data_IF_519693081639
#
_entry.id   IF_519693081639
#
_cell.length_a   1.000
_cell.length_b   1.000
_cell.length_c   1.000
_cell.angle_alpha   90.00
_cell.angle_beta   90.00
_cell.angle_gamma   90.00
#
_symmetry.space_group_name_H-M   'P 1'
#
loop_
_entity.id
_entity.type
_entity.pdbx_description
1 polymer ?
#
# COMPACT_ATOMS: atom_id res chain seq x y z
N UNK A 1 10.05 20.34 15.51
CA UNK A 1 11.05 21.04 14.58
C UNK A 1 10.66 20.09 13.01
N UNK A 2 10.84 20.40 11.92
CA UNK A 2 10.46 19.65 11.04
C UNK A 2 11.73 18.81 11.15
N UNK A 3 11.50 17.19 10.72
CA UNK A 3 12.42 16.58 10.53
C UNK A 3 13.09 16.86 9.44
N UNK A 4 14.15 16.84 9.52
CA UNK A 4 15.22 16.97 8.18
C UNK A 4 16.48 16.30 8.48
N UNK A 5 17.52 16.65 7.22
CA UNK A 5 18.99 15.96 7.24
C UNK A 5 19.43 17.35 6.84
N UNK A 6 20.85 17.80 7.36
CA UNK A 6 21.53 18.52 6.04
C UNK A 6 22.91 17.56 5.77
N UNK A 7 23.47 18.24 4.86
CA UNK A 7 24.86 17.64 4.32
C UNK A 7 25.29 18.43 4.39
N UNK A 8 26.85 18.12 5.38
CA UNK A 8 28.26 19.20 5.30
C UNK A 8 29.43 18.71 4.79
N UNK A 9 29.85 19.52 4.24
CA UNK A 9 31.05 19.08 3.70
C UNK A 9 32.39 19.80 4.48
N UNK A 10 33.64 19.29 5.02
CA UNK A 10 34.33 19.92 5.79
C UNK A 10 35.72 19.30 5.16
N UNK A 11 36.59 20.07 4.65
CA UNK A 11 38.01 19.72 3.78
C UNK A 11 37.52 18.20 3.23
N UNK A 12 38.13 17.29 3.49
CA UNK A 12 38.26 15.48 2.90
C UNK A 12 36.95 15.36 3.76
N UNK A 13 36.17 15.29 4.93
CA UNK A 13 34.85 15.13 5.09
C UNK A 13 33.90 15.01 5.16
N UNK A 14 32.78 13.88 4.56
CA UNK A 14 31.08 14.53 4.34
C UNK A 14 30.71 14.04 6.16
N UNK A 15 29.83 15.21 6.19
CA UNK A 15 29.18 15.06 7.64
C UNK A 15 27.51 15.10 7.57
N UNK A 16 27.17 14.17 8.18
CA UNK A 16 25.30 14.32 7.59
C UNK A 16 24.94 14.22 9.14
N UNK A 17 23.65 15.48 9.53
CA UNK A 17 23.37 15.90 10.51
C UNK A 17 22.17 15.22 10.13
N UNK A 18 21.48 14.99 11.12
CA UNK A 18 19.81 14.75 10.81
C UNK A 18 18.92 14.88 11.94
N UNK A 19 17.76 15.59 12.19
CA UNK A 19 16.81 15.77 13.09
C UNK A 19 15.53 15.03 12.88
N UNK A 20 15.35 14.03 13.31
CA UNK A 20 14.02 13.45 12.66
C UNK A 20 13.04 12.57 13.86
N UNK A 21 12.76 13.73 14.96
CA UNK A 21 11.49 13.72 15.78
C UNK A 21 10.49 13.26 15.63
N UNK A 22 9.92 14.65 14.32
CA UNK A 22 8.54 14.33 14.25
C UNK A 22 8.10 13.28 13.48
N UNK A 23 9.22 12.70 12.85
CA UNK A 23 8.81 11.78 11.50
C UNK A 23 9.00 10.20 12.24
N UNK A 24 9.77 10.05 13.64
CA UNK A 24 9.96 8.99 13.86
C UNK A 24 8.42 8.88 15.33
N UNK A 25 8.14 10.22 15.90
CA UNK A 25 6.64 10.10 16.37
C UNK A 25 5.33 9.31 15.60
N UNK A 26 5.49 10.48 13.96
CA UNK A 26 4.47 9.94 13.81
C UNK A 26 4.28 8.27 13.18
N UNK A 27 5.68 7.72 12.68
CA UNK A 27 5.87 6.19 12.76
C UNK A 27 5.02 5.73 13.96
N UNK A 28 5.85 5.77 15.26
CA UNK A 28 5.22 5.12 16.43
C UNK A 28 3.56 5.22 16.37
N UNK A 29 3.17 6.61 16.34
CA UNK A 29 1.88 6.23 16.43
C UNK A 29 1.39 5.39 15.40
N UNK A 30 1.62 5.53 14.29
CA UNK A 30 1.42 4.76 12.99
C UNK A 30 1.16 3.07 13.18
N UNK A 31 2.61 2.82 14.34
CA UNK A 31 2.69 1.20 14.39
C UNK A 31 1.93 0.67 15.90
N UNK A 32 1.52 1.63 16.52
CA UNK A 32 0.75 1.95 17.92
C UNK A 32 1.80 1.05 19.07
N UNK A 33 3.24 1.63 18.76
CA UNK A 33 3.74 1.04 19.60
C UNK A 33 4.54 2.25 21.25
N UNK A 34 4.70 1.30 21.97
CA UNK A 34 5.09 1.74 22.94
C UNK A 34 6.21 1.60 23.63
N UNK A 35 6.78 2.03 24.85
CA UNK A 35 8.27 1.37 25.60
C UNK A 35 9.10 0.85 24.79
N UNK A 36 9.88 -0.15 24.81
CA UNK A 36 11.13 -0.48 24.26
C UNK A 36 10.79 -0.82 22.68
N UNK A 37 9.65 -0.93 22.45
CA UNK A 37 9.84 -1.09 20.53
C UNK A 37 9.37 0.38 19.73
N UNK A 38 8.93 1.29 20.78
CA UNK A 38 9.24 2.51 20.32
C UNK A 38 10.51 3.20 20.14
N UNK A 39 11.52 2.73 21.07
CA UNK A 39 12.57 3.28 21.04
C UNK A 39 13.53 2.64 20.12
N UNK A 40 13.48 1.29 19.96
CA UNK A 40 14.04 0.48 18.55
C UNK A 40 13.61 1.27 17.39
N UNK A 41 12.04 1.16 17.70
CA UNK A 41 11.86 1.77 15.58
C UNK A 41 12.39 3.56 15.73
N UNK A 42 12.83 4.06 16.57
CA UNK A 42 13.26 5.25 16.85
C UNK A 42 14.71 5.15 16.93
N UNK A 43 15.25 4.36 16.94
CA UNK A 43 17.16 4.39 16.99
C UNK A 43 17.06 3.94 15.49
N UNK A 44 16.37 3.24 15.13
CA UNK A 44 16.34 2.49 13.56
C UNK A 44 16.30 3.56 12.44
N UNK A 45 15.30 3.85 12.42
CA UNK A 45 14.57 5.23 11.76
C UNK A 45 15.97 6.61 11.53
N UNK A 46 16.28 6.92 13.17
CA UNK A 46 17.26 7.79 13.11
C UNK A 46 18.48 7.36 12.53
N UNK A 47 19.04 6.34 12.54
CA UNK A 47 20.39 5.56 12.39
C UNK A 47 20.47 5.36 10.42
N UNK A 48 19.64 4.78 10.20
CA UNK A 48 19.65 4.40 8.96
C UNK A 48 18.40 5.23 7.64
N UNK A 49 17.65 5.90 8.10
CA UNK A 49 16.90 6.87 7.34
C UNK A 49 17.97 7.70 6.50
N UNK A 50 18.86 8.21 7.51
CA UNK A 50 19.97 9.16 6.72
C UNK A 50 20.47 8.94 5.23
N UNK A 51 20.77 7.49 5.40
CA UNK A 51 21.23 6.87 3.94
C UNK A 51 21.00 7.17 3.33
N UNK A 52 19.84 7.52 2.48
CA UNK A 52 19.05 7.87 1.59
C UNK A 52 19.83 9.02 0.90
N UNK A 53 20.36 9.92 1.55
CA UNK A 53 21.18 11.28 1.38
C UNK A 53 22.67 10.76 0.51
N UNK A 54 23.00 9.48 0.73
CA UNK A 54 24.51 9.18 -0.37
C UNK A 54 23.81 8.63 -1.41
N UNK A 55 22.92 8.59 -1.85
CA UNK A 55 22.47 8.15 -3.36
C UNK A 55 22.40 9.36 -3.93
N UNK A 56 23.53 8.93 -5.11
CA UNK A 56 23.46 9.84 -5.95
C UNK A 56 22.73 10.21 -7.75
N UNK A 57 22.10 8.75 -7.89
CA UNK A 57 21.58 8.84 -8.77
C UNK A 57 19.84 9.75 -8.61
N UNK A 58 19.09 9.97 -9.54
CA UNK A 58 17.92 10.81 -9.15
C UNK A 58 16.87 10.28 -8.97
N UNK A 59 16.49 8.35 -9.31
CA UNK A 59 15.90 7.27 -8.72
C UNK A 59 16.59 6.64 -7.61
N UNK A 60 15.89 5.84 -6.54
CA UNK A 60 16.63 4.98 -5.93
C UNK A 60 16.72 5.25 -4.07
N UNK A 61 17.05 4.39 -3.23
CA UNK A 61 16.61 4.36 -2.03
C UNK A 61 17.36 3.02 -1.34
N UNK A 62 17.10 2.89 -0.10
CA UNK A 62 17.89 2.23 0.36
C UNK A 62 16.97 1.46 1.21
N UNK A 63 16.74 -0.10 1.12
CA UNK A 63 16.05 -1.31 2.03
C UNK A 63 16.64 -1.71 2.78
N UNK A 64 16.59 -1.60 4.43
CA UNK A 64 17.40 -1.87 5.46
C UNK A 64 16.70 -2.74 6.48
N UNK A 65 17.04 -4.25 6.09
CA UNK A 65 16.16 -5.01 7.29
C UNK A 65 16.93 -5.56 8.31
N UNK A 66 16.02 -6.02 9.67
CA UNK A 66 17.27 -5.77 10.62
C UNK A 66 16.42 -6.89 11.62
N UNK A 67 16.64 -8.34 11.61
CA UNK A 67 16.82 -9.41 12.11
C UNK A 67 17.10 -9.78 13.49
N UNK A 68 16.17 -10.05 14.40
CA UNK A 68 17.15 -10.45 15.80
C UNK A 68 15.87 -11.55 16.39
N UNK A 69 17.00 -12.23 16.90
CA UNK A 69 15.95 -13.06 18.41
C UNK A 69 14.77 -12.25 19.25
N UNK A 70 15.03 -11.09 19.64
CA UNK A 70 14.02 -10.54 19.92
C UNK A 70 13.25 -9.45 19.34
N UNK A 71 14.01 -9.60 17.80
CA UNK A 71 13.07 -8.31 16.53
C UNK A 71 12.66 -8.97 15.54
N UNK A 72 11.20 -9.93 15.11
CA UNK A 72 11.00 -11.09 14.30
C UNK A 72 11.51 -10.24 12.84
N UNK A 73 10.95 -8.98 12.33
CA UNK A 73 11.23 -8.04 11.34
C UNK A 73 11.43 -6.86 11.71
N UNK A 74 12.49 -6.26 11.33
CA UNK A 74 12.45 -4.71 11.00
C UNK A 74 12.36 -4.11 9.92
N UNK A 75 11.84 -3.43 9.01
CA UNK A 75 12.35 -2.94 7.79
C UNK A 75 12.29 -1.17 7.54
N UNK A 76 13.45 -0.70 7.18
CA UNK A 76 12.99 0.62 6.91
C UNK A 76 13.69 0.87 5.46
N UNK A 77 12.28 1.86 4.84
CA UNK A 77 12.66 2.07 3.39
C UNK A 77 13.06 3.52 3.46
N UNK A 78 13.82 4.17 2.52
CA UNK A 78 13.89 5.14 2.41
C UNK A 78 14.11 5.58 1.18
N UNK A 79 14.18 6.36 0.40
CA UNK A 79 13.90 7.20 -0.93
C UNK A 79 14.81 8.48 -1.26
N UNK A 80 15.65 8.72 -2.30
CA UNK A 80 16.36 9.86 -2.63
C UNK A 80 15.25 11.08 -2.47
N UNK A 81 14.29 11.25 -2.66
CA UNK A 81 13.01 12.11 -2.15
C UNK A 81 12.77 12.65 -0.67
N UNK A 82 13.53 11.74 0.13
CA UNK A 82 12.86 12.07 1.59
C UNK A 82 12.21 11.17 2.14
N UNK A 83 11.34 10.18 1.41
CA UNK A 83 10.28 9.74 1.55
C UNK A 83 11.03 8.26 2.80
N UNK A 84 10.09 8.22 4.23
CA UNK A 84 10.38 7.10 4.90
C UNK A 84 9.47 5.83 5.20
N UNK A 85 9.43 5.02 4.88
CA UNK A 85 8.54 3.81 6.08
C UNK A 85 9.38 2.97 6.70
N UNK A 86 8.11 2.46 7.54
CA UNK A 86 9.35 1.44 8.34
C UNK A 86 7.76 0.19 8.42
N UNK A 87 8.48 -0.86 8.65
CA UNK A 87 7.95 -2.21 9.58
C UNK A 87 8.19 -2.30 10.40
N UNK A 88 7.59 -2.73 11.66
CA UNK A 88 8.00 -3.09 13.03
C UNK A 88 7.52 -4.34 13.38
N UNK A 89 7.79 -5.83 13.30
CA UNK A 89 7.12 -6.81 13.93
C UNK A 89 7.55 -7.67 14.97
N UNK A 90 6.82 -6.69 15.93
CA UNK A 90 7.31 -7.65 17.99
C UNK A 90 6.42 -6.44 18.60
N UNK A 91 5.11 -6.42 18.64
CA UNK A 91 4.56 -5.50 19.31
C UNK A 91 4.14 -5.66 21.01
N UNK A 92 4.41 -6.67 21.54
CA UNK A 92 4.23 -7.47 22.87
C UNK A 92 4.71 -7.21 24.04
N UNK A 93 6.11 -7.09 23.50
CA UNK A 93 7.24 -6.93 24.25
C UNK A 93 6.98 -5.74 25.31
N UNK A 94 7.42 -5.61 26.42
CA UNK A 94 7.64 -4.09 27.32
C UNK A 94 8.88 -4.63 28.27
N UNK A 95 9.23 -3.55 28.55
CA UNK A 95 10.40 -3.46 30.11
C UNK A 95 9.88 -2.29 30.96
N UNK A 96 9.89 -2.53 32.25
CA UNK A 96 10.10 -1.73 33.25
C UNK A 96 10.35 -0.24 33.01
N UNK A 97 9.45 0.84 33.52
CA UNK A 97 10.05 2.14 33.11
C UNK A 97 10.77 2.49 33.74
N UNK A 98 11.33 2.26 34.95
CA UNK A 98 12.65 2.77 35.84
C UNK A 98 13.81 2.23 34.99
N UNK A 99 13.90 1.13 33.81
CA UNK A 99 14.84 0.73 33.24
C UNK A 99 15.34 2.19 32.08
N UNK A 100 14.20 2.60 31.75
CA UNK A 100 14.53 4.19 31.04
C UNK A 100 14.74 5.32 31.85
N UNK A 101 14.89 5.22 32.77
CA UNK A 101 15.64 6.24 34.03
C UNK A 101 17.22 5.74 34.33
N UNK A 102 17.46 4.58 34.14
CA UNK A 102 18.75 3.91 34.92
C UNK A 102 19.79 3.80 33.44
N UNK A 103 19.66 3.41 32.10
CA UNK A 103 20.22 3.03 30.87
C UNK A 103 19.76 4.29 30.02
N UNK A 104 20.87 4.84 29.65
CA UNK A 104 20.46 5.45 28.64
C UNK A 104 20.14 4.90 26.65
N UNK A 105 19.53 5.52 26.32
CA UNK A 105 18.61 4.45 25.00
C UNK A 105 18.85 3.92 23.93
N UNK A 106 20.13 3.92 23.90
CA UNK A 106 20.87 3.52 22.59
C UNK A 106 21.86 2.00 23.64
N UNK A 107 21.94 1.84 24.81
CA UNK A 107 22.18 0.79 25.75
C UNK A 107 20.72 -0.37 25.59
N UNK A 108 19.83 0.51 25.89
CA UNK A 108 18.48 -0.54 26.15
C UNK A 108 18.45 -1.62 24.81
N UNK A 109 18.44 -0.43 23.61
CA UNK A 109 18.19 -1.08 22.49
C UNK A 109 19.26 -1.74 21.79
N UNK A 110 20.61 -1.78 22.02
CA UNK A 110 21.66 -2.87 21.98
C UNK A 110 20.58 -4.47 22.98
N UNK A 111 21.28 -3.96 24.11
CA UNK A 111 20.25 -5.08 25.41
C UNK A 111 19.12 -5.56 24.33
N UNK A 112 18.21 -5.37 24.48
CA UNK A 112 17.03 -6.15 23.97
C UNK A 112 17.20 -6.68 22.40
N UNK A 113 18.08 -6.10 21.36
CA UNK A 113 18.11 -6.18 20.14
C UNK A 113 18.64 -7.20 20.01
N UNK A 114 20.10 -7.25 20.83
CA UNK A 114 21.41 -7.78 21.20
C UNK A 114 22.17 -8.40 19.59
N UNK A 115 22.59 -9.06 19.58
CA UNK A 115 24.20 -9.49 18.94
C UNK A 115 23.38 -10.82 17.73
N UNK A 116 22.17 -11.76 17.92
CA UNK A 116 21.80 -12.81 17.57
C UNK A 116 21.07 -12.30 16.46
N UNK A 117 21.91 -11.93 15.12
CA UNK A 117 21.12 -11.51 14.30
C UNK A 117 21.45 -11.07 12.97
N UNK A 118 20.94 -9.99 11.75
CA UNK A 118 21.67 -9.82 11.22
C UNK A 118 21.25 -8.55 10.51
N UNK A 119 22.00 -7.41 10.21
CA UNK A 119 21.56 -6.49 9.55
C UNK A 119 21.98 -6.52 7.58
N UNK A 120 21.26 -6.10 7.07
CA UNK A 120 21.00 -6.50 5.84
C UNK A 120 20.68 -5.26 5.07
N UNK A 121 21.41 -4.24 3.95
CA UNK A 121 21.27 -2.74 3.54
C UNK A 121 21.28 -3.62 1.99
N UNK A 122 20.07 -3.13 1.23
CA UNK A 122 20.03 -3.10 -0.19
C UNK A 122 19.41 -1.66 -0.52
N UNK A 123 20.59 -1.07 -1.37
CA UNK A 123 20.59 -0.06 -2.11
C UNK A 123 19.93 -0.67 -3.63
N UNK A 124 18.99 0.00 -3.61
CA UNK A 124 18.19 0.27 -5.49
C UNK A 124 18.06 1.59 -6.17
N UNK A 125 18.72 1.19 -7.30
CA UNK A 125 18.74 2.34 -8.19
C UNK A 125 18.25 2.40 -9.38
N UNK A 126 18.53 2.95 -10.68
CA UNK A 126 18.37 2.76 -11.92
C UNK A 126 19.25 1.79 -12.70
N UNK A 127 20.49 1.74 -11.94
CA UNK A 127 21.39 1.25 -12.95
C UNK A 127 21.70 -0.59 -12.50
N UNK A 128 21.86 -0.02 -11.34
CA UNK A 128 22.19 -1.54 -10.23
C UNK A 128 21.49 -1.73 -8.94
N UNK A 129 20.95 -2.83 -8.29
CA UNK A 129 21.39 -3.16 -7.26
C UNK A 129 22.51 -3.58 -6.48
N UNK A 130 22.71 -3.43 -5.14
CA UNK A 130 23.51 -3.72 -4.66
C UNK A 130 23.32 -4.37 -2.83
N UNK A 131 23.46 -5.00 -2.68
CA UNK A 131 23.14 -6.00 -1.55
C UNK A 131 24.19 -6.20 -0.42
N UNK A 132 24.16 -5.37 0.62
CA UNK A 132 25.13 -6.40 1.82
C UNK A 132 24.46 -6.59 3.00
N UNK A 133 25.05 -7.89 3.61
CA UNK A 133 24.42 -8.35 4.96
C UNK A 133 25.74 -8.57 5.77
N UNK A 134 25.47 -7.83 6.93
CA UNK A 134 26.42 -8.65 7.82
C UNK A 134 25.92 -9.11 9.54
N UNK A 135 26.30 -9.92 10.49
CA UNK A 135 26.13 -10.18 11.52
C UNK A 135 25.49 -8.98 12.31
N UNK A 136 24.81 -8.46 13.44
CA UNK A 136 24.94 -7.78 14.46
C UNK A 136 25.51 -7.68 15.40
N UNK A 137 26.60 -6.62 16.04
CA UNK A 137 27.51 -7.04 16.83
C UNK A 137 26.94 -6.64 18.23
N UNK A 138 26.36 -5.72 18.23
CA UNK A 138 25.39 -5.52 19.73
C UNK A 138 24.28 -4.94 19.38
N UNK A 139 23.56 -4.85 18.30
CA UNK A 139 22.40 -4.33 17.90
C UNK A 139 21.84 -3.13 18.57
N UNK A 140 22.59 -2.11 18.76
CA UNK A 140 22.70 -0.55 18.75
C UNK A 140 22.13 0.23 17.59
N UNK A 141 22.54 -0.31 16.61
CA UNK A 141 22.02 -0.02 15.38
C UNK A 141 23.54 1.16 14.58
N UNK A 142 24.30 1.88 15.12
CA UNK A 142 25.38 2.80 15.80
C UNK A 142 26.33 1.64 15.45
N UNK A 143 27.13 0.76 16.19
CA UNK A 143 27.80 0.03 15.76
C UNK A 143 27.79 -0.83 14.78
N UNK A 144 26.50 -1.09 14.79
CA UNK A 144 26.12 -2.38 13.59
C UNK A 144 26.16 -1.79 12.35
N UNK A 145 25.59 -0.38 12.05
CA UNK A 145 26.17 0.47 10.70
C UNK A 145 27.72 0.36 11.03
N UNK A 146 28.12 1.09 11.93
CA UNK A 146 29.95 1.43 11.77
C UNK A 146 30.75 0.19 10.68
N UNK A 147 30.60 -1.27 11.37
CA UNK A 147 30.67 -2.11 10.87
C UNK A 147 30.45 -2.85 9.58
N UNK A 148 29.14 -2.21 9.40
CA UNK A 148 28.60 -2.25 7.92
C UNK A 148 29.63 -1.67 6.50
N UNK A 149 29.68 -0.27 7.13
CA UNK A 149 30.61 0.56 6.17
C UNK A 149 31.37 -0.21 6.35
N UNK A 150 32.28 -0.41 7.64
CA UNK A 150 33.80 -1.26 7.48
C UNK A 150 34.09 -2.25 6.72
N UNK A 151 32.78 -3.16 6.89
CA UNK A 151 33.67 -4.21 6.00
C UNK A 151 33.02 -4.87 4.40
N UNK A 152 31.62 -3.98 4.25
CA UNK A 152 30.99 -4.11 2.88
C UNK A 152 31.61 -2.74 2.11
N UNK A 153 31.72 -1.06 2.67
CA UNK A 153 31.66 -0.15 1.69
C UNK A 153 33.10 -0.01 1.61
N UNK A 154 34.22 -0.59 3.09
CA UNK A 154 35.34 -0.01 2.93
C UNK A 154 35.48 1.22 3.31
N UNK A 155 34.87 2.08 4.04
CA UNK A 155 34.47 3.14 4.36
C UNK A 155 35.25 3.52 6.04
N UNK A 156 36.13 4.26 6.11
CA UNK A 156 36.15 4.41 7.85
C UNK A 156 34.87 6.06 8.18
N UNK A 157 33.62 5.58 8.99
CA UNK A 157 32.56 6.09 9.19
C UNK A 157 32.59 5.98 10.39
N UNK A 158 32.44 7.57 11.08
CA UNK A 158 31.65 7.25 12.63
C UNK A 158 30.12 8.00 12.56
N UNK A 159 29.59 7.17 13.53
CA UNK A 159 27.76 7.77 13.81
C UNK A 159 27.80 7.48 14.74
N UNK A 160 26.59 8.65 15.67
CA UNK A 160 26.09 8.64 16.70
C UNK A 160 24.65 8.66 16.66
N UNK A 161 23.71 8.12 17.62
CA UNK A 161 22.27 8.35 17.66
C UNK A 161 22.28 8.97 19.02
N UNK A 162 21.56 10.15 18.76
CA UNK A 162 21.02 10.54 20.43
C UNK A 162 19.68 10.90 20.06
N UNK A 163 19.27 10.17 21.12
CA UNK A 163 17.65 10.02 21.34
C UNK A 163 17.24 10.45 22.62
N UNK A 164 16.40 11.38 23.11
CA UNK A 164 16.15 12.28 23.95
C UNK A 164 14.50 11.63 24.45
N UNK A 165 14.04 11.16 25.19
CA UNK A 165 12.17 10.87 26.18
C UNK A 165 12.19 11.47 26.94
N UNK A 166 10.84 11.94 27.32
CA UNK A 166 9.97 12.62 28.35
C UNK A 166 9.86 11.66 29.14
N UNK A 167 8.85 11.61 30.05
CA UNK A 167 8.16 11.07 31.65
C UNK A 167 7.66 9.87 30.50
N UNK A 168 6.79 10.11 29.48
CA UNK A 168 5.73 9.19 29.30
C UNK A 168 6.27 8.73 28.16
N UNK A 169 7.37 8.34 28.15
CA UNK A 169 8.61 7.27 26.90
C UNK A 169 8.11 7.80 25.48
N UNK A 170 7.96 9.48 25.56
CA UNK A 170 7.61 9.83 24.07
C UNK A 170 9.15 10.52 23.60
N UNK A 171 9.36 10.20 22.68
CA UNK A 171 10.47 10.90 22.05
C UNK A 171 10.36 12.56 21.43
N UNK A 172 11.37 13.03 22.40
CA UNK A 172 11.26 14.56 22.34
C UNK A 172 12.91 14.88 21.54
N UNK A 173 13.40 14.71 20.76
CA UNK A 173 14.92 14.57 20.45
C UNK A 173 15.48 13.58 19.36
N UNK A 174 15.30 13.40 18.83
CA UNK A 174 15.99 12.41 17.44
C UNK A 174 17.07 13.34 16.28
N UNK A 175 18.09 13.09 17.14
CA UNK A 175 19.13 13.70 16.31
C UNK A 175 20.35 12.18 15.71
N UNK A 176 20.26 12.33 14.20
CA UNK A 176 21.54 11.26 13.96
C UNK A 176 23.18 12.38 13.84
N UNK A 177 24.12 11.55 13.64
CA UNK A 177 25.60 12.36 13.25
C UNK A 177 26.10 10.80 12.12
N UNK A 178 26.18 11.34 10.75
CA UNK A 178 27.14 10.02 10.30
C UNK A 178 28.43 11.09 10.06
N UNK A 179 29.53 10.53 9.86
CA UNK A 179 30.66 11.00 9.03
C UNK A 179 31.62 10.56 8.64
N UNK A 180 31.44 10.57 7.35
CA UNK A 180 32.47 9.81 6.62
C UNK A 180 33.84 10.22 6.03
N UNK A 181 34.68 9.79 6.36
CA UNK A 181 36.00 10.04 5.51
C UNK A 181 36.33 9.86 4.34
N UNK A 182 36.27 10.87 2.95
CA UNK A 182 36.11 10.78 1.72
C UNK A 182 37.82 10.75 1.40
N UNK A 183 38.18 10.16 0.10
CA UNK A 183 39.68 9.84 -0.41
C UNK A 183 40.34 11.14 -0.22
N UNK A 184 41.50 10.56 0.25
CA UNK A 184 42.82 11.73 0.43
C UNK A 184 42.65 12.24 1.93
N UNK A 185 42.07 11.72 2.97
CA UNK A 185 41.86 13.03 4.31
C UNK A 185 43.22 12.32 4.70
N UNK A 186 43.44 13.75 5.62
CA UNK A 186 44.80 14.07 6.17
C UNK A 186 44.63 13.37 8.02
N UNK A 187 45.90 12.99 8.55
CA UNK A 187 46.02 12.88 10.04
C UNK A 187 45.27 13.58 10.66
N UNK A 188 45.66 14.93 10.20
CA UNK A 188 44.54 15.92 11.36
C UNK A 188 43.32 15.99 11.28
N UNK A 189 42.94 16.05 10.05
CA UNK A 189 41.45 15.58 9.78
C UNK A 189 40.71 14.33 10.77
N UNK A 190 41.31 13.22 11.09
CA UNK A 190 41.14 12.47 11.86
C UNK A 190 41.04 12.60 13.36
N UNK A 191 42.06 13.69 13.78
CA UNK A 191 42.21 14.06 14.78
C UNK A 191 40.89 15.03 15.32
N UNK A 192 40.64 16.06 14.50
CA UNK A 192 39.67 16.95 14.47
C UNK A 192 38.35 16.18 14.93
N UNK A 193 38.19 14.94 13.86
CA UNK A 193 36.75 14.11 13.59
C UNK A 193 36.68 13.90 15.17
N UNK A 194 37.53 13.16 15.49
CA UNK A 194 37.74 12.21 17.25
C UNK A 194 37.86 13.52 18.11
N UNK A 195 38.49 14.31 18.31
CA UNK A 195 38.10 15.39 19.15
C UNK A 195 36.72 15.73 19.45
N UNK A 196 35.94 15.74 17.49
CA UNK A 196 34.01 16.17 17.87
C UNK A 196 33.21 15.11 18.61
N UNK A 197 33.93 13.79 18.33
CA UNK A 197 33.22 12.79 18.67
C UNK A 197 33.66 12.46 20.24
N UNK A 198 34.42 13.24 20.65
CA UNK A 198 34.67 13.19 22.36
C UNK A 198 34.26 14.12 23.07
N UNK A 199 33.73 15.07 22.63
CA UNK A 199 33.28 15.99 23.24
C UNK A 199 31.71 16.14 23.36
N UNK A 200 31.82 15.71 25.09
CA UNK A 200 30.37 15.74 25.68
C UNK A 200 29.24 16.74 25.77
N UNK A 201 30.23 17.41 25.26
CA UNK A 201 29.22 18.94 25.02
C UNK A 201 28.53 19.45 24.18
N UNK A 202 29.00 18.60 23.30
CA UNK A 202 27.68 19.27 22.19
C UNK A 202 26.25 18.05 22.06
N UNK A 203 25.53 19.27 22.93
CA UNK A 203 24.13 18.21 23.01
C UNK A 203 23.25 18.33 21.70
N UNK A 204 23.92 19.36 20.64
CA UNK A 204 22.82 19.41 19.38
C UNK A 204 23.98 19.34 18.14
N UNK A 205 23.29 18.61 17.51
CA UNK A 205 24.08 18.37 16.29
C UNK A 205 24.33 19.57 14.99
N UNK A 206 23.01 19.57 14.65
CA UNK A 206 22.17 20.82 14.17
C UNK A 206 23.10 22.05 14.43
N UNK A 207 22.99 22.37 15.48
CA UNK A 207 23.64 23.65 16.38
C UNK A 207 25.16 23.45 15.85
N UNK A 208 25.65 22.11 16.30
CA UNK A 208 27.45 22.28 16.29
C UNK A 208 28.28 22.32 14.72
N UNK A 209 27.05 21.58 14.23
CA UNK A 209 27.70 22.03 12.21
C UNK A 209 27.08 23.45 11.70
N UNK A 210 26.23 23.77 12.14
CA UNK A 210 25.67 24.88 11.31
C UNK A 210 26.37 25.65 10.62
N UNK A 211 27.96 26.45 11.06
CA UNK A 211 28.69 26.99 10.32
C UNK A 211 29.69 26.24 9.24
N UNK A 212 29.29 24.86 9.14
CA UNK A 212 29.82 24.29 7.98
C UNK A 212 29.22 24.24 7.02
N UNK A 213 30.37 24.29 5.73
CA UNK A 213 29.71 24.12 4.25
C UNK A 213 28.76 23.13 4.13
N UNK A 214 27.47 23.80 3.78
CA UNK A 214 26.64 23.28 3.55
C UNK A 214 26.22 22.81 1.63
N UNK A 215 26.62 21.57 1.67
CA UNK A 215 26.01 21.06 0.52
C UNK A 215 24.61 20.61 0.22
N UNK A 216 23.88 20.28 1.28
CA UNK A 216 22.58 19.64 0.86
C UNK A 216 21.64 19.72 1.82
N UNK A 217 20.39 19.82 1.75
CA UNK A 217 19.26 20.10 2.81
C UNK A 217 18.41 19.53 1.89
N UNK A 218 17.05 18.14 3.05
CA UNK A 218 16.17 17.63 1.76
C UNK A 218 15.17 17.67 3.56
N UNK A 219 13.78 17.74 3.91
CA UNK A 219 12.64 17.35 4.81
C UNK A 219 12.47 15.79 4.58
N UNK A 220 12.10 15.16 5.67
CA UNK A 220 11.60 13.81 5.88
C UNK A 220 9.89 14.02 5.87
N UNK A 221 9.31 12.75 5.20
CA UNK A 221 7.73 12.64 5.39
C UNK A 221 7.97 10.79 5.45
N UNK A 222 6.49 10.95 5.89
CA UNK A 222 6.37 9.43 6.21
C UNK A 222 5.32 8.88 5.06
N UNK A 223 5.48 8.13 4.02
CA UNK A 223 5.10 7.66 2.84
C UNK A 223 5.05 6.18 2.19
N UNK A 224 3.64 5.96 2.60
CA UNK A 224 3.23 4.27 2.49
C UNK A 224 2.24 4.34 0.81
N UNK A 225 3.09 3.57 -0.24
CA UNK A 225 2.19 3.69 -1.27
C UNK A 225 1.33 2.49 -1.75
N UNK A 226 0.80 2.06 -0.66
CA UNK A 226 -0.12 0.88 -0.49
C UNK A 226 -1.58 1.25 -1.16
N UNK A 227 -1.93 0.50 -2.23
CA UNK A 227 -3.00 0.94 -3.16
C UNK A 227 -3.80 -0.78 -3.38
N UNK A 228 -5.40 -0.12 -3.14
CA UNK A 228 -6.50 -1.48 -3.22
C UNK A 228 -6.19 -2.19 -4.13
N UNK A 229 -5.67 -1.64 -5.21
CA UNK A 229 -5.43 -2.77 -6.76
C UNK A 229 -4.60 -4.09 -6.17
N UNK A 230 -3.47 -3.73 -5.71
CA UNK A 230 -2.60 -4.54 -5.65
C UNK A 230 -3.00 -5.27 -4.82
N UNK A 231 -4.29 -5.15 -4.20
CA UNK A 231 -4.48 -5.84 -2.59
C UNK A 231 -5.35 -6.76 -3.34
N UNK A 232 -6.68 -6.55 -4.71
CA UNK A 232 -7.45 -7.40 -5.27
C UNK A 232 -6.35 -8.48 -5.82
N UNK A 233 -5.51 -8.25 -6.05
CA UNK A 233 -4.89 -9.23 -7.04
C UNK A 233 -4.15 -10.24 -6.49
N UNK A 234 -3.66 -9.44 -5.03
CA UNK A 234 -3.15 -10.84 -4.56
C UNK A 234 -4.67 -11.61 -3.77
N UNK A 235 -5.38 -11.03 -3.65
CA UNK A 235 -6.65 -12.20 -3.39
C UNK A 235 -6.83 -13.41 -4.56
N UNK A 236 -5.94 -13.27 -5.36
CA UNK A 236 -6.36 -14.31 -6.66
C UNK A 236 -4.86 -15.71 -5.89
N UNK A 237 -4.05 -15.16 -5.01
CA UNK A 237 -3.71 -16.20 -3.99
C UNK A 237 -3.81 -17.40 -3.34
N UNK A 238 -4.74 -16.63 -3.08
CA UNK A 238 -5.86 -17.90 -2.30
C UNK A 238 -6.72 -18.88 -2.98
N UNK A 239 -6.63 -19.54 -2.16
CA UNK A 239 -7.44 -21.02 -2.66
C UNK A 239 -8.68 -20.99 -1.95
N UNK A 240 -10.14 -21.28 -2.70
CA UNK A 240 -11.38 -21.57 -2.34
C UNK A 240 -11.19 -22.01 -1.35
N UNK A 241 -10.73 -23.29 -0.50
CA UNK A 241 -10.67 -23.60 1.07
C UNK A 241 -10.58 -22.40 2.00
N UNK A 242 -9.11 -22.00 1.17
CA UNK A 242 -8.64 -20.78 2.18
C UNK A 242 -10.11 -19.53 3.03
N UNK A 243 -10.18 -19.15 1.54
CA UNK A 243 -11.28 -18.28 1.75
C UNK A 243 -12.68 -18.83 2.32
N UNK A 244 -12.85 -20.33 1.50
CA UNK A 244 -14.28 -20.18 2.63
C UNK A 244 -14.32 -20.59 4.28
N UNK A 245 -13.17 -21.42 4.17
CA UNK A 245 -12.55 -21.09 5.74
C UNK A 245 -12.24 -19.69 6.79
N UNK A 246 -11.72 -18.70 6.10
CA UNK A 246 -12.00 -17.32 6.71
C UNK A 246 -13.31 -16.79 6.66
N UNK A 247 -14.28 -17.14 5.85
CA UNK A 247 -15.51 -16.54 5.91
C UNK A 247 -16.27 -16.92 6.62
N UNK A 248 -16.17 -18.11 6.52
CA UNK A 248 -16.90 -19.62 7.65
C UNK A 248 -16.34 -18.57 8.85
N UNK A 249 -15.40 -18.12 9.66
CA UNK A 249 -14.54 -18.28 11.03
C UNK A 249 -14.63 -16.51 11.18
N UNK A 250 -14.48 -15.88 10.39
CA UNK A 250 -14.35 -14.40 10.56
C UNK A 250 -15.65 -13.45 9.61
N UNK A 251 -15.70 -13.79 8.68
CA UNK A 251 -16.87 -13.34 7.45
C UNK A 251 -16.26 -12.14 6.64
N UNK A 252 -14.84 -11.98 6.74
CA UNK A 252 -14.14 -11.33 5.56
C UNK A 252 -12.94 -11.90 6.07
N UNK A 253 -12.30 -11.59 4.70
CA UNK A 253 -11.12 -11.27 4.68
C UNK A 253 -10.03 -10.16 4.79
N UNK A 254 -9.08 -10.10 5.96
CA UNK A 254 -8.41 -8.64 6.12
C UNK A 254 -7.17 -9.05 5.98
N UNK A 255 -6.57 -7.50 5.26
CA UNK A 255 -5.31 -7.43 4.99
C UNK A 255 -4.54 -5.96 5.59
N UNK A 256 -3.75 -6.45 6.34
CA UNK A 256 -3.15 -5.01 6.77
C UNK A 256 -1.52 -5.15 6.59
N UNK A 257 -1.77 -3.82 6.13
CA UNK A 257 -0.15 -3.23 5.81
C UNK A 257 0.57 -3.15 6.35
N UNK A 258 1.57 -4.09 6.73
CA UNK A 258 3.11 -3.52 7.50
C UNK A 258 3.97 -2.87 7.39
N UNK A 259 3.73 -1.60 6.65
CA UNK A 259 4.08 0.17 7.06
C UNK A 259 3.34 1.10 7.05
N UNK A 260 2.45 1.18 6.74
CA UNK A 260 1.07 1.74 7.40
C UNK A 260 -0.25 1.54 8.60
N UNK A 261 -0.32 0.56 8.97
CA UNK A 261 -1.41 -0.34 9.30
C UNK A 261 -2.75 -0.04 8.78
N UNK A 262 -2.64 0.34 7.88
CA UNK A 262 -4.41 0.18 7.14
C UNK A 262 -4.43 -1.09 6.82
N UNK A 263 -5.66 -1.30 7.31
CA UNK A 263 -6.55 -2.52 7.26
C UNK A 263 -7.60 -2.48 6.08
N UNK A 264 -7.39 -3.05 5.48
CA UNK A 264 -8.47 -3.43 4.75
C UNK A 264 -9.80 -4.87 4.17
N UNK A 265 -10.91 -5.03 4.35
CA UNK A 265 -11.79 -6.07 4.20
C UNK A 265 -12.38 -6.66 2.92
N UNK A 266 -12.25 -7.60 2.74
CA UNK A 266 -12.82 -8.12 0.99
C UNK A 266 -13.78 -8.84 1.85
N UNK A 267 -14.56 -9.17 1.15
CA UNK A 267 -15.71 -10.50 1.09
C UNK A 267 -15.35 -11.56 0.10
N UNK A 268 -15.80 -12.82 0.44
CA UNK A 268 -15.58 -13.98 -0.92
C UNK A 268 -16.15 -13.10 -2.14
N UNK A 269 -17.34 -12.45 -2.89
CA UNK A 269 -17.50 -11.94 -3.77
C UNK A 269 -16.38 -11.42 -4.64
N UNK A 270 -15.78 -10.39 -3.47
CA UNK A 270 -14.33 -9.63 -3.91
C UNK A 270 -13.73 -10.85 -4.43
N UNK A 271 -13.52 -11.96 -3.64
CA UNK A 271 -12.18 -12.59 -4.23
C UNK A 271 -12.65 -13.32 -5.14
N UNK A 272 -14.37 -13.74 -5.47
CA UNK A 272 -14.62 -14.40 -6.94
C UNK A 272 -14.33 -13.09 -7.92
N UNK A 273 -14.59 -11.94 -7.92
CA UNK A 273 -14.34 -11.12 -8.94
C UNK A 273 -12.95 -10.85 -9.01
N UNK A 274 -11.85 -10.96 -8.06
CA UNK A 274 -10.46 -11.22 -8.65
C UNK A 274 -10.01 -12.04 -9.20
N UNK A 275 -10.71 -13.54 -9.16
CA UNK A 275 -10.40 -14.70 -9.81
C UNK A 275 -10.94 -14.97 -11.05
N UNK A 276 -11.96 -14.34 -11.65
CA UNK A 276 -13.00 -13.80 -12.60
C UNK A 276 -12.89 -12.02 -12.67
N UNK A 277 -11.72 -11.92 -12.83
CA UNK A 277 -11.65 -10.17 -13.03
C UNK A 277 -12.64 -10.11 -14.50
N UNK A 278 -13.18 -10.53 -15.11
CA UNK A 278 -14.08 -10.57 -16.77
C UNK A 278 -15.14 -11.77 -16.65
N UNK A 279 -16.36 -11.61 -15.55
CA UNK A 279 -17.49 -12.25 -15.24
C UNK A 279 -18.55 -11.50 -15.67
N UNK A 280 -19.41 -11.70 -16.83
CA UNK A 280 -20.54 -11.36 -16.96
C UNK A 280 -22.24 -12.70 -16.65
N UNK A 281 -22.78 -11.56 -16.55
CA UNK A 281 -24.67 -12.07 -16.56
C UNK A 281 -25.40 -11.62 -17.63
N UNK A 282 -26.73 -11.78 -18.21
CA UNK A 282 -27.79 -10.91 -18.47
C UNK A 282 -28.88 -11.01 -17.64
N UNK A 283 -29.92 -10.15 -17.65
CA UNK A 283 -30.80 -9.92 -17.12
C UNK A 283 -32.27 -8.83 -17.93
N UNK A 284 -33.08 -9.91 -18.48
CA UNK A 284 -33.66 -9.39 -20.05
C UNK A 284 -35.22 -9.42 -19.80
N UNK A 285 -35.66 -8.18 -19.69
CA UNK A 285 -37.37 -8.05 -19.82
C UNK A 285 -37.72 -7.83 -21.00
N UNK A 286 -36.49 -7.11 -21.99
CA UNK A 286 -37.14 -6.85 -23.03
C UNK A 286 -36.85 -7.61 -24.39
N UNK A 287 -36.09 -8.39 -24.47
CA UNK A 287 -34.77 -8.92 -25.79
C UNK A 287 -35.32 -10.32 -25.41
N UNK A 288 -36.17 -11.07 -24.79
CA UNK A 288 -36.39 -12.05 -24.99
C UNK A 288 -34.47 -13.48 -24.88
N UNK A 289 -33.94 -12.85 -24.08
CA UNK A 289 -32.96 -13.83 -24.44
C UNK A 289 -32.04 -13.72 -25.25
N UNK A 290 -32.41 -12.87 -26.07
CA UNK A 290 -31.30 -12.31 -27.84
C UNK A 290 -30.03 -11.56 -27.31
N UNK A 291 -29.96 -10.61 -26.00
CA UNK A 291 -28.54 -10.35 -25.65
C UNK A 291 -27.92 -11.47 -25.17
N UNK A 292 -28.04 -12.64 -24.36
CA UNK A 292 -27.53 -13.79 -23.91
C UNK A 292 -26.93 -14.55 -25.15
N UNK A 293 -28.00 -14.84 -26.24
CA UNK A 293 -27.87 -15.29 -27.47
C UNK A 293 -26.83 -14.64 -28.56
N UNK A 294 -26.79 -13.45 -28.30
CA UNK A 294 -25.59 -12.65 -28.91
C UNK A 294 -23.94 -12.77 -28.46
N UNK A 295 -24.25 -12.67 -27.21
CA UNK A 295 -22.65 -13.20 -26.05
C UNK A 295 -22.19 -14.32 -26.31
N UNK A 296 -22.83 -15.31 -26.50
CA UNK A 296 -22.76 -16.81 -26.64
C UNK A 296 -22.21 -17.05 -27.54
N UNK A 297 -22.31 -16.36 -29.33
CA UNK A 297 -21.17 -16.23 -30.07
C UNK A 297 -20.18 -16.00 -30.08
N UNK A 298 -19.74 -15.79 -29.13
CA UNK A 298 -18.33 -15.56 -28.70
C UNK A 298 -17.40 -16.37 -28.85
N UNK A 299 -16.51 -16.93 -28.86
CA UNK A 299 -15.33 -18.08 -28.69
C UNK A 299 -14.73 -17.97 -27.42
N UNK A 300 -15.38 -18.81 -26.73
CA UNK A 300 -15.02 -18.72 -25.20
C UNK A 300 -15.91 -18.29 -24.46
N UNK A 301 -17.27 -18.03 -24.43
CA UNK A 301 -18.31 -17.29 -23.96
C UNK A 301 -18.19 -18.13 -22.16
N UNK A 302 -18.37 -19.29 -22.79
CA UNK A 302 -18.62 -20.25 -21.40
C UNK A 302 -17.23 -19.63 -19.95
N UNK A 303 -16.61 -19.19 -20.56
CA UNK A 303 -15.03 -18.44 -19.59
C UNK A 303 -15.33 -17.26 -18.80
N UNK A 304 -16.41 -16.69 -19.13
CA UNK A 304 -16.87 -15.46 -18.82
C UNK A 304 -18.69 -14.95 -18.49
N UNK A 305 -19.21 -15.86 -19.37
CA UNK A 305 -20.82 -15.43 -19.30
C UNK A 305 -21.80 -16.79 -18.34
N UNK A 306 -21.88 -16.43 -17.42
CA UNK A 306 -22.05 -16.82 -16.55
C UNK A 306 -23.87 -17.17 -16.81
N UNK A 307 -24.47 -16.71 -17.85
CA UNK A 307 -26.03 -17.41 -18.25
C UNK A 307 -26.92 -15.81 -18.15
N UNK A 308 -28.31 -15.97 -18.68
CA UNK A 308 -29.06 -14.85 -18.22
C UNK A 308 -30.68 -15.21 -17.77
N UNK A 309 -30.86 -14.26 -17.26
CA UNK A 309 -32.42 -14.53 -16.58
C UNK A 309 -33.36 -13.43 -17.50
N UNK A 310 -34.66 -14.42 -17.94
CA UNK A 310 -35.57 -13.71 -18.65
C UNK A 310 -36.70 -13.50 -17.24
N UNK A 311 -36.87 -12.14 -17.34
CA UNK A 311 -37.67 -11.57 -16.30
C UNK A 311 -38.86 -11.16 -17.19
N UNK A 312 -39.57 -11.69 -18.29
CA UNK A 312 -40.66 -10.83 -19.46
C UNK A 312 -41.76 -10.14 -18.81
N UNK A 313 -42.54 -11.61 -17.73
CA UNK A 313 -43.63 -10.98 -17.04
C UNK A 313 -43.37 -10.45 -16.00
N UNK A 314 -44.61 -9.37 -15.03
CA UNK A 314 -44.53 -8.81 -13.88
C UNK A 314 -44.84 -9.66 -12.59
N UNK A 315 -44.98 -10.89 -12.65
CA UNK A 315 -45.19 -11.98 -11.91
C UNK A 315 -43.55 -12.39 -12.08
N UNK A 316 -43.04 -12.27 -12.98
CA UNK A 316 -41.20 -13.00 -12.65
C UNK A 316 -40.45 -11.78 -11.99
N UNK A 317 -40.69 -10.86 -12.21
CA UNK A 317 -40.06 -9.54 -11.73
C UNK A 317 -40.41 -9.58 -9.98
N UNK A 318 -41.83 -9.78 -9.69
CA UNK A 318 -42.15 -9.83 -8.31
C UNK A 318 -41.10 -11.06 -7.56
N UNK A 319 -41.40 -12.19 -8.26
CA UNK A 319 -40.35 -13.07 -7.61
C UNK A 319 -38.84 -12.82 -7.36
N UNK A 320 -38.50 -11.83 -7.91
CA UNK A 320 -36.72 -11.87 -7.86
C UNK A 320 -36.86 -10.19 -7.30
N UNK A 321 -38.06 -9.91 -6.61
CA UNK A 321 -37.78 -8.47 -5.38
C UNK A 321 -38.23 -7.33 -6.05
N UNK A 322 -38.39 -7.32 -7.42
CA UNK A 322 -38.94 -6.17 -8.32
C UNK A 322 -40.17 -5.89 -8.09
N UNK A 323 -40.60 -4.93 -7.49
CA UNK A 323 -41.88 -4.39 -7.24
C UNK A 323 -42.18 -3.52 -8.33
N UNK A 324 -43.21 -3.24 -9.10
CA UNK A 324 -43.53 -2.68 -10.39
C UNK A 324 -44.68 -1.64 -10.00
N UNK A 325 -44.22 -0.86 -8.43
CA UNK A 325 -45.39 0.37 -8.02
C UNK A 325 -45.76 1.73 -9.07
N UNK A 326 -44.52 1.50 -10.03
CA UNK A 326 -44.29 2.87 -11.22
C UNK A 326 -44.50 2.21 -12.34
N UNK A 327 -44.63 1.05 -12.90
CA UNK A 327 -44.02 0.31 -13.93
C UNK A 327 -42.74 0.29 -14.22
N UNK A 328 -42.70 -0.43 -15.18
CA UNK A 328 -41.58 -1.73 -15.07
C UNK A 328 -40.41 -0.54 -16.21
N UNK A 329 -40.90 0.53 -17.31
CA UNK A 329 -40.24 0.72 -18.29
C UNK A 329 -39.21 1.78 -17.44
N UNK A 330 -38.34 1.96 -16.83
CA UNK A 330 -37.79 2.65 -16.03
C UNK A 330 -36.19 2.25 -15.15
N UNK A 331 -35.17 3.17 -15.31
CA UNK A 331 -34.22 3.27 -14.47
C UNK A 331 -33.82 2.30 -13.18
N UNK A 332 -34.56 2.62 -12.15
CA UNK A 332 -35.22 2.19 -10.68
C UNK A 332 -35.04 0.44 -11.28
N UNK A 333 -36.18 0.21 -12.42
CA UNK A 333 -36.11 -1.10 -12.62
C UNK A 333 -34.93 -2.09 -13.15
N UNK A 334 -33.84 -1.14 -14.21
CA UNK A 334 -33.11 -1.75 -14.71
C UNK A 334 -32.04 -1.96 -13.88
N UNK A 335 -32.05 -0.97 -12.74
CA UNK A 335 -31.00 -1.21 -11.49
C UNK A 335 -31.29 -2.22 -10.78
N UNK A 336 -32.22 -2.40 -10.54
CA UNK A 336 -32.99 -3.69 -9.61
C UNK A 336 -32.03 -5.12 -10.31
N UNK A 337 -32.47 -5.17 -10.90
CA UNK A 337 -32.92 -6.34 -12.04
C UNK A 337 -31.19 -6.66 -12.19
N UNK A 338 -30.22 -5.41 -12.36
CA UNK A 338 -28.45 -5.86 -12.47
C UNK A 338 -27.72 -6.09 -11.46
N UNK A 339 -28.68 -5.64 -9.88
CA UNK A 339 -28.30 -5.54 -8.99
C UNK A 339 -28.57 -7.40 -8.52
N UNK A 340 -29.82 -7.96 -8.74
CA UNK A 340 -30.77 -9.66 -8.66
C UNK A 340 -29.60 -10.51 -9.35
N UNK A 341 -29.66 -10.06 -10.67
CA UNK A 341 -28.70 -10.55 -11.39
C UNK A 341 -27.00 -10.27 -10.85
N UNK A 342 -26.52 -9.65 -10.51
CA UNK A 342 -25.15 -9.70 -9.61
C UNK A 342 -25.42 -10.52 -8.34
N UNK A 343 -26.23 -10.79 -7.59
CA UNK A 343 -26.58 -12.11 -6.69
C UNK A 343 -26.53 -12.81 -6.88
N UNK A 344 -26.97 -13.31 -7.96
CA UNK A 344 -27.76 -14.47 -7.72
C UNK A 344 -26.81 -15.48 -9.10
N UNK A 345 -25.48 -14.40 -9.99
CA UNK A 345 -25.01 -15.24 -10.94
C UNK A 345 -23.26 -14.77 -10.15
N UNK A 346 -23.59 -14.12 -8.97
CA UNK A 346 -22.11 -14.14 -8.76
C UNK A 346 -21.23 -13.30 -9.73
N UNK A 347 -21.46 -12.75 -10.58
CA UNK A 347 -20.89 -12.21 -11.54
C UNK A 347 -20.13 -10.35 -11.26
N UNK A 348 -19.40 -10.07 -11.80
CA UNK A 348 -18.70 -8.92 -11.90
C UNK A 348 -19.51 -7.74 -12.49
N UNK A 349 -19.88 -8.42 -13.79
CA UNK A 349 -20.57 -6.98 -14.48
C UNK A 349 -22.48 -7.81 -14.68
N UNK A 350 -22.98 -7.52 -14.50
CA UNK A 350 -24.71 -8.02 -15.13
C UNK A 350 -24.78 -6.56 -15.70
N UNK A 351 -25.60 -6.99 -17.25
CA UNK A 351 -26.28 -5.77 -18.08
C UNK A 351 -27.97 -6.32 -17.60
N UNK A 352 -28.80 -5.23 -17.69
CA UNK A 352 -29.81 -5.60 -17.94
C UNK A 352 -30.76 -4.55 -18.70
N UNK A 353 -32.06 -4.75 -19.39
CA UNK A 353 -32.37 -4.33 -20.19
C UNK A 353 -33.86 -4.21 -19.74
N UNK A 354 -34.48 -3.27 -19.59
CA UNK A 354 -36.54 -3.36 -19.42
C UNK A 354 -36.87 -2.01 -20.48
N UNK A 355 -37.96 -2.23 -20.84
CA UNK A 355 -38.71 -1.08 -21.74
C UNK A 355 -39.92 -1.74 -22.56
N UNK A 356 -40.33 -0.97 -24.10
CA UNK A 356 -40.99 -1.35 -24.62
C UNK A 356 -39.97 -1.02 -26.22
N UNK A 357 -40.76 -2.59 -26.49
CA UNK A 357 -40.53 -2.43 -28.14
C UNK A 357 -41.89 -2.61 -28.98
N UNK A 358 -42.89 -2.53 -28.03
CA UNK A 358 -44.45 -2.80 -28.74
C UNK A 358 -44.73 -3.84 -29.11
N UNK A 359 -45.69 -4.47 -30.35
CA UNK A 359 -46.40 -2.93 -31.00
C UNK A 359 -47.43 -2.15 -29.77
N UNK A 360 -48.10 -3.16 -28.60
CA UNK A 360 -48.27 -2.56 -27.30
C UNK A 360 -47.80 -2.08 -26.55
N UNK A 361 -48.42 -0.53 -26.02
CA UNK A 361 -47.58 -0.16 -24.78
C UNK A 361 -48.30 -0.58 -23.07
N UNK A 362 -47.00 -0.97 -22.61
CA UNK A 362 -47.62 -1.32 -21.21
C UNK A 362 -47.90 -0.03 -20.42
N UNK A 363 -46.43 0.34 -20.67
CA UNK A 363 -45.94 1.70 -19.66
C UNK A 363 -45.00 2.44 -20.05
N UNK A 364 -44.86 3.62 -20.27
CA UNK A 364 -44.16 4.87 -21.11
C UNK A 364 -43.95 4.86 -22.28
N UNK A 365 -43.45 5.18 -22.95
CA UNK A 365 -43.86 5.39 -24.46
C UNK A 365 -43.08 4.06 -25.35
N UNK A 366 -43.34 4.04 -26.73
CA UNK A 366 -43.06 3.04 -27.63
C UNK A 366 -41.19 3.26 -27.50
N UNK A 367 -40.83 2.40 -27.73
CA UNK A 367 -39.32 2.68 -27.93
C UNK A 367 -38.22 3.40 -26.36
N UNK A 368 -38.75 3.22 -25.82
CA UNK A 368 -37.77 3.87 -24.51
C UNK A 368 -37.63 2.64 -23.92
N UNK A 369 -36.12 2.59 -23.04
CA UNK A 369 -35.28 1.36 -22.58
C UNK A 369 -34.85 1.62 -21.78
N UNK A 370 -34.52 0.90 -20.99
CA UNK A 370 -33.49 1.30 -20.02
C UNK A 370 -32.46 -0.12 -20.07
N UNK A 371 -31.34 0.80 -20.11
CA UNK A 371 -30.19 -0.10 -20.17
C UNK A 371 -28.94 -0.23 -18.88
N UNK A 372 -28.81 -1.29 -17.86
CA UNK A 372 -28.07 -1.16 -16.89
C UNK A 372 -26.98 -2.05 -16.73
N UNK A 373 -25.87 -1.42 -16.38
CA UNK A 373 -24.40 -1.95 -16.18
C UNK A 373 -24.29 -1.81 -14.71
N UNK A 374 -24.21 -2.75 -13.85
CA UNK A 374 -24.12 -2.50 -12.74
C UNK A 374 -24.77 -1.46 -12.23
N UNK A 375 -24.56 -0.30 -11.62
CA UNK A 375 -25.46 0.87 -11.00
C UNK A 375 -25.07 1.89 -12.07
N UNK A 376 -24.73 1.77 -13.30
CA UNK A 376 -24.42 2.78 -14.45
C UNK A 376 -25.86 2.42 -15.35
N UNK A 377 -26.82 3.10 -15.33
CA UNK A 377 -27.72 2.87 -16.10
C UNK A 377 -28.31 3.76 -17.45
N UNK A 378 -28.55 3.74 -18.88
CA UNK A 378 -28.69 4.67 -19.75
C UNK A 378 -29.91 4.63 -19.94
N UNK A 379 -30.75 5.81 -20.40
CA UNK A 379 -32.21 5.96 -21.25
C UNK A 379 -31.88 6.19 -22.51
N UNK A 380 -32.58 5.00 -23.06
CA UNK A 380 -32.71 5.52 -24.84
C UNK A 380 -34.27 5.45 -25.37
N UNK A 381 -34.08 6.62 -26.33
CA UNK A 381 -35.59 6.31 -27.06
C UNK A 381 -35.27 6.16 -28.21
N UNK A 382 -35.54 4.72 -29.08
CA UNK A 382 -35.39 4.14 -29.69
C UNK A 382 -36.64 3.94 -30.87
N UNK A 383 -36.41 4.06 -32.32
CA UNK A 383 -37.35 4.56 -33.22
C UNK A 383 -37.21 3.09 -34.02
N UNK A 384 -38.75 2.85 -34.40
CA UNK A 384 -38.95 1.13 -35.36
C UNK A 384 -40.06 0.65 -34.99
N UNK A 385 -40.01 -0.70 -35.73
CA UNK A 385 -40.67 -1.66 -35.02
C UNK A 385 -40.19 -2.76 -34.13
N UNK A 386 -40.59 -3.44 -33.31
CA UNK A 386 -40.17 -4.53 -32.72
C UNK A 386 -38.70 -4.94 -32.66
N UNK A 387 -38.61 -5.44 -33.97
CA UNK A 387 -37.60 -5.96 -34.03
C UNK A 387 -36.08 -4.59 -34.40
N UNK A 388 -36.42 -3.95 -34.88
CA UNK A 388 -35.53 -2.89 -34.82
C UNK A 388 -35.15 -2.40 -33.61
N UNK A 389 -36.10 -2.47 -32.40
CA UNK A 389 -35.68 -1.70 -31.38
C UNK A 389 -35.20 -2.55 -30.17
N UNK A 390 -35.29 -3.86 -30.56
CA UNK A 390 -34.78 -5.00 -29.75
C UNK A 390 -33.22 -5.71 -30.65
N UNK A 391 -33.09 -4.63 -31.69
CA UNK A 391 -31.77 -4.65 -32.45
C UNK A 391 -30.75 -3.64 -31.94
N UNK A 392 -31.45 -2.88 -31.99
CA UNK A 392 -30.54 -1.09 -31.12
C UNK A 392 -30.43 -1.60 -30.36
N UNK A 393 -31.17 -2.37 -29.06
CA UNK A 393 -31.31 -1.97 -28.01
C UNK A 393 -29.84 -2.92 -27.41
N UNK A 394 -29.58 -4.66 -28.27
CA UNK A 394 -28.58 -5.52 -28.11
C UNK A 394 -27.18 -4.72 -28.69
N UNK A 395 -27.34 -3.47 -29.73
CA UNK A 395 -26.08 -3.44 -30.52
C UNK A 395 -25.25 -2.22 -29.10
N UNK A 396 -26.33 -1.56 -28.71
CA UNK A 396 -25.89 -0.62 -27.46
C UNK A 396 -25.71 -1.66 -26.18
N UNK A 397 -25.91 -2.31 -25.75
CA UNK A 397 -25.78 -3.44 -25.09
C UNK A 397 -24.15 -4.10 -24.98
N UNK A 398 -23.83 -4.53 -26.22
CA UNK A 398 -23.02 -4.90 -27.01
C UNK A 398 -21.85 -4.17 -27.01
N UNK A 399 -22.07 -2.76 -27.15
CA UNK A 399 -21.26 -1.52 -27.10
C UNK A 399 -20.53 -1.41 -25.74
N UNK A 400 -21.62 -1.35 -24.78
CA UNK A 400 -20.83 -0.99 -23.47
C UNK A 400 -20.43 -2.22 -22.68
N UNK A 401 -20.70 -3.53 -23.35
CA UNK A 401 -20.14 -4.93 -22.89
C UNK A 401 -18.38 -4.58 -23.03
N UNK A 402 -18.40 -3.75 -24.72
CA UNK A 402 -17.01 -3.98 -24.88
C UNK A 402 -15.96 -2.76 -24.13
N UNK A 403 -16.93 -2.00 -24.05
CA UNK A 403 -15.87 -0.58 -23.02
C UNK A 403 -15.46 -1.14 -22.11
N UNK A 404 -16.00 -2.21 -21.13
CA UNK A 404 -15.48 -2.50 -19.98
C UNK A 404 -14.52 -4.05 -19.72
N UNK A 405 -14.36 -4.55 -21.17
CA UNK A 405 -13.73 -5.54 -21.46
C UNK A 405 -12.32 -5.52 -21.54
N UNK A 406 -11.77 -6.86 -21.25
CA UNK A 406 -10.02 -7.21 -21.50
C UNK A 406 -10.16 -6.78 -23.29
N UNK A 407 -9.21 -6.88 -23.67
CA UNK A 407 -8.38 -6.52 -25.46
C UNK A 407 -8.29 -7.92 -25.81
N UNK A 408 -8.40 -8.88 -24.84
CA UNK A 408 -8.08 -10.48 -25.25
C UNK A 408 -9.66 -10.90 -25.39
N UNK A 409 -10.28 -11.05 -25.31
CA UNK A 409 -11.83 -11.36 -25.63
C UNK A 409 -12.32 -10.58 -27.07
N UNK A 410 -13.30 -11.08 -27.41
CA UNK A 410 -13.68 -10.53 -28.55
C UNK A 410 -15.51 -10.92 -29.02
N UNK A 411 -16.14 -10.09 -28.48
CA UNK A 411 -17.68 -9.94 -28.75
C UNK A 411 -18.69 -9.50 -29.67
#
# INVERSE_FOLDING_TARGET
MKSQSKIYLYKNVLIIVSEMSQIINEAIKIHQLDNINSLVLASAINVFGPLSYLIKEEKGGFSIKIFSKNLESLVIETNKNGQIRASFNNKNYKIPDEYFKKYNPNELVGSFVGNSGFLKINKFGQKNDYSGQVPLQVGDFVSDLAFYFYQSQQTRSAIKNLIEIDQNLKITKAQSLIIQLLPNYSESEIQEVESWLKNKKIKDFIEFFENFELIGSKNWTYYCGCDNKNLIENLNLFTEKEVDDLIKNYQKIEFVCNFCTKTQSFTKKDWVFAKNPFSLATVESLTGGALAAEIVKTKGASKFFAGGIVCYQNKIKEKIGIKPENGVTNAKTALKMAEFGQNFFQTKYVISLTGNAGPEIQDGKLGQVFIALNEKVWELNLEGDRLKIINDCIKFAAEKINEIRPNTIKI
#
